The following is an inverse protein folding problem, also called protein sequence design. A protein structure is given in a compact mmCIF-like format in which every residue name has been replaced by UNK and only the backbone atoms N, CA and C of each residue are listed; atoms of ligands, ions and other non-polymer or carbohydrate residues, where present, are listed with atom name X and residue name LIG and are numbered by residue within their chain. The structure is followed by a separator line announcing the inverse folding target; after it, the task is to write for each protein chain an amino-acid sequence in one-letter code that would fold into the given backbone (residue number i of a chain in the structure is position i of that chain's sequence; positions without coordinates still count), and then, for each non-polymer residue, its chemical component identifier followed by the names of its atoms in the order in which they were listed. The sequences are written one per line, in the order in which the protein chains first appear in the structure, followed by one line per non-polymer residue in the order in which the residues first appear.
data_IF_260875823912
#
_entry.id   IF_260875823912
#
_cell.length_a   1.000
_cell.length_b   1.000
_cell.length_c   1.000
_cell.angle_alpha   90.00
_cell.angle_beta   90.00
_cell.angle_gamma   90.00
#
_symmetry.space_group_name_H-M   'P 1'
#
loop_
_entity.id
_entity.type
_entity.pdbx_description
1 polymer ?
#
# COMPACT_ATOMS: atom_id res chain seq x y z
N UNK A 1 -20.47 -2.75 -1.90
CA UNK A 1 -19.88 -2.79 -0.76
C UNK A 1 -18.55 -2.21 -1.05
N UNK A 2 -17.96 -1.34 -0.81
CA UNK A 2 -16.68 -1.36 -1.14
C UNK A 2 -15.31 -1.90 -0.16
N UNK A 3 -14.70 -2.56 -0.86
CA UNK A 3 -13.51 -3.49 -0.76
C UNK A 3 -12.32 -2.64 -0.12
N UNK A 4 -11.80 -2.97 0.71
CA UNK A 4 -10.45 -2.62 0.90
C UNK A 4 -9.68 -3.57 0.66
N UNK A 5 -8.77 -2.72 -0.17
CA UNK A 5 -7.08 -3.72 -0.50
C UNK A 5 -5.93 -2.87 -0.28
N UNK A 6 -5.22 -3.76 0.43
CA UNK A 6 -3.64 -3.54 0.88
C UNK A 6 -2.72 -3.67 -0.16
N UNK A 7 -1.89 -3.22 -0.61
CA UNK A 7 -0.43 -2.80 -1.38
C UNK A 7 0.25 -2.63 -0.87
N UNK A 8 1.80 -3.68 -0.88
CA UNK A 8 2.71 -3.34 -0.22
C UNK A 8 3.73 -3.51 -1.41
N UNK A 9 4.89 -2.31 -1.26
CA UNK A 9 5.35 -2.10 -2.29
C UNK A 9 6.57 -1.74 -1.67
N UNK A 10 7.99 -2.49 -1.91
CA UNK A 10 9.52 -2.25 -1.30
C UNK A 10 10.23 -1.52 -2.52
N UNK A 11 10.71 -0.45 -2.41
CA UNK A 11 11.45 -0.17 -3.50
C UNK A 11 12.83 -0.72 -3.81
N UNK A 12 12.78 -1.49 -4.66
CA UNK A 12 14.08 -2.14 -4.80
C UNK A 12 14.65 -1.56 -5.59
N UNK A 13 13.93 -0.89 -7.37
CA UNK A 13 14.18 -0.79 -8.46
C UNK A 13 13.48 1.03 -8.44
N UNK A 14 14.53 1.90 -7.92
CA UNK A 14 14.36 2.99 -7.61
C UNK A 14 12.88 4.02 -7.97
N UNK A 15 12.63 3.46 -9.33
CA UNK A 15 10.83 4.26 -9.64
C UNK A 15 10.29 3.17 -10.30
N UNK A 16 10.94 2.05 -10.96
CA UNK A 16 9.80 0.65 -11.48
C UNK A 16 8.67 0.40 -10.61
N UNK A 17 9.13 -0.17 -9.74
CA UNK A 17 8.15 -1.31 -8.29
C UNK A 17 7.01 0.00 -8.06
N UNK A 18 7.65 1.06 -7.45
CA UNK A 18 6.57 2.05 -6.76
C UNK A 18 5.36 2.85 -8.23
N UNK A 19 6.14 2.92 -9.46
CA UNK A 19 5.23 3.36 -10.55
C UNK A 19 4.30 2.33 -10.76
N UNK A 20 4.68 1.18 -10.87
CA UNK A 20 3.44 0.06 -11.09
C UNK A 20 2.71 0.09 -9.96
N UNK A 21 2.91 -0.01 -8.66
CA UNK A 21 2.09 -0.48 -7.62
C UNK A 21 1.01 1.25 -7.45
N UNK A 22 2.01 2.05 -7.98
CA UNK A 22 1.32 3.68 -7.81
C UNK A 22 -0.15 3.55 -8.87
N UNK A 23 0.45 3.13 -10.25
CA UNK A 23 -0.42 2.95 -11.54
C UNK A 23 -1.44 2.16 -10.81
N UNK A 24 -1.64 0.71 -10.40
CA UNK A 24 -2.38 0.10 -10.19
C UNK A 24 -3.33 0.69 -9.54
N UNK A 25 -2.80 1.06 -8.09
CA UNK A 25 -3.89 1.62 -6.91
C UNK A 25 -4.73 2.64 -7.21
N UNK A 26 -4.36 3.97 -7.86
CA UNK A 26 -5.58 4.75 -8.70
C UNK A 26 -5.93 3.89 -9.67
N UNK A 27 -5.87 2.80 -10.47
CA UNK A 27 -6.77 2.26 -11.84
C UNK A 27 -7.35 1.91 -10.66
N UNK A 28 -7.17 0.94 -9.62
CA UNK A 28 -8.58 0.22 -8.62
C UNK A 28 -9.28 0.94 -8.36
N UNK A 29 -8.61 2.12 -7.81
CA UNK A 29 -9.90 3.34 -7.05
C UNK A 29 -10.48 3.37 -8.40
N UNK A 30 -9.67 4.48 -9.48
CA UNK A 30 -11.02 5.49 -10.25
C UNK A 30 -11.82 4.61 -10.91
N UNK A 31 -11.13 2.99 -11.46
CA UNK A 31 -11.85 2.53 -12.51
C UNK A 31 -13.46 1.27 -11.63
N UNK A 32 -12.73 1.29 -10.47
CA UNK A 32 -13.53 -0.33 -10.12
C UNK A 32 -13.89 0.37 -8.53
N UNK A 33 -13.54 1.92 -8.00
CA UNK A 33 -14.31 2.33 -6.95
C UNK A 33 -14.04 1.75 -5.34
N UNK A 34 -12.71 1.01 -5.90
CA UNK A 34 -12.24 -0.04 -4.70
C UNK A 34 -11.40 0.92 -3.55
N UNK A 35 -11.33 0.72 -2.53
CA UNK A 35 -10.06 1.17 -1.25
C UNK A 35 -8.91 0.84 -1.19
N UNK A 36 -8.38 1.38 -1.78
CA UNK A 36 -6.38 1.17 -1.50
C UNK A 36 -5.82 1.50 -0.66
N UNK A 37 -5.24 1.46 0.23
CA UNK A 37 -4.09 1.28 0.70
C UNK A 37 -2.84 1.10 0.15
N UNK A 38 -1.98 1.60 -0.22
CA UNK A 38 -0.40 1.84 -0.69
C UNK A 38 0.43 1.98 0.04
N UNK A 39 1.16 0.83 0.98
CA UNK A 39 2.33 0.92 2.04
C UNK A 39 3.66 0.75 1.11
N UNK A 40 4.23 1.66 1.18
CA UNK A 40 5.71 2.20 0.43
C UNK A 40 6.30 2.30 1.77
N UNK A 41 8.06 2.02 1.54
CA UNK A 41 8.82 2.13 2.39
C UNK A 41 9.73 3.16 2.08
N UNK A 42 9.99 3.72 1.03
CA UNK A 42 10.14 5.00 0.18
C UNK A 42 9.50 5.79 -0.26
N UNK A 43 8.69 6.44 0.96
CA UNK A 43 7.38 7.74 0.07
C UNK A 43 8.44 8.81 -0.77
N UNK A 44 9.32 9.10 -1.04
CA UNK A 44 10.32 9.63 -1.26
C UNK A 44 10.36 9.48 -3.16
N UNK A 45 10.19 8.14 -3.26
CA UNK A 45 10.34 7.91 -4.71
C UNK A 45 8.64 8.69 -5.35
N UNK A 46 7.75 8.28 -4.50
CA UNK A 46 6.58 8.57 -5.02
C UNK A 46 6.55 10.20 -5.00
N UNK A 47 7.25 11.03 -3.95
CA UNK A 47 7.44 12.47 -4.10
C UNK A 47 7.70 12.88 -5.48
N UNK A 48 9.01 12.13 -6.28
CA UNK A 48 9.66 12.42 -7.10
C UNK A 48 8.55 12.21 -8.60
N UNK A 49 7.69 11.57 -8.30
CA UNK A 49 6.24 11.21 -9.43
C UNK A 49 5.01 12.11 -9.00
N UNK A 50 5.21 12.65 -8.25
CA UNK A 50 3.56 13.30 -8.09
C UNK A 50 3.97 14.40 -7.36
N UNK A 51 3.05 15.85 -7.76
CA UNK A 51 3.15 16.72 -7.25
C UNK A 51 2.02 16.71 -5.90
N UNK A 52 2.20 17.67 -4.99
CA UNK A 52 1.83 17.63 -3.53
C UNK A 52 1.65 16.16 -2.69
N UNK A 53 2.54 15.39 -3.48
CA UNK A 53 3.08 14.28 -2.08
C UNK A 53 3.84 14.91 -1.19
N UNK A 54 3.55 14.85 0.17
CA UNK A 54 4.46 15.30 1.17
C UNK A 54 5.28 14.01 1.61
N UNK A 55 6.30 13.76 1.35
CA UNK A 55 6.85 12.31 2.09
C UNK A 55 7.34 12.08 3.77
N UNK A 56 7.27 12.88 4.25
CA UNK A 56 7.32 13.05 5.29
C UNK A 56 5.88 12.59 6.48
N UNK A 57 4.83 12.68 5.64
CA UNK A 57 3.68 12.29 6.08
C UNK A 57 3.65 10.85 6.37
N UNK A 58 3.19 10.33 7.74
CA UNK A 58 3.14 8.76 7.89
C UNK A 58 1.80 8.32 6.85
N UNK A 59 0.54 9.17 6.61
CA UNK A 59 -0.13 8.83 5.80
C UNK A 59 -0.59 9.86 5.15
N UNK A 60 -1.08 10.09 3.63
CA UNK A 60 -2.02 10.47 3.10
C UNK A 60 -3.16 10.46 2.14
N UNK A 61 -4.14 10.88 1.51
CA UNK A 61 -4.73 10.23 0.24
C UNK A 61 -4.40 11.47 -0.74
N UNK A 62 -3.62 10.86 -1.56
CA UNK A 62 -3.02 11.49 -3.49
C UNK A 62 -4.60 10.53 -4.14
N UNK A 63 -4.90 10.89 -4.95
CA UNK A 63 -6.10 10.47 -6.20
C UNK A 63 -7.03 9.42 -5.91
N UNK A 64 -7.41 9.55 -4.39
CA UNK A 64 -8.31 8.84 -4.05
C UNK A 64 -7.27 7.17 -3.38
N UNK A 65 -6.31 7.20 -3.18
CA UNK A 65 -5.86 6.26 -2.78
C UNK A 65 -5.36 6.84 -1.42
N UNK A 66 -5.08 6.03 -0.43
CA UNK A 66 -4.19 6.47 0.78
C UNK A 66 -2.74 5.43 0.79
N UNK A 67 -1.65 6.32 0.93
CA UNK A 67 -0.77 6.38 0.97
C UNK A 67 0.06 6.39 2.16
N UNK A 68 0.76 5.04 2.60
CA UNK A 68 1.20 4.79 4.24
C UNK A 68 2.51 4.62 4.20
N UNK A 69 3.21 5.22 4.99
CA UNK A 69 4.97 4.92 5.32
C UNK A 69 5.06 3.52 5.82
N UNK A 70 5.57 2.58 5.27
CA UNK A 70 6.16 1.44 5.17
C UNK A 70 7.08 1.15 6.37
N UNK A 71 7.21 1.25 7.96
CA UNK A 71 8.42 1.49 8.40
C UNK A 71 8.73 0.22 8.94
N UNK A 72 9.91 -0.13 9.89
CA UNK A 72 9.93 -1.32 10.15
C UNK A 72 9.14 -2.01 11.41
N UNK A 73 8.88 -0.66 12.20
CA UNK A 73 7.82 -0.46 13.29
C UNK A 73 6.83 -0.49 12.52
N UNK A 74 6.20 -1.61 12.10
CA UNK A 74 5.07 -1.74 11.03
C UNK A 74 3.54 -1.63 12.46
N UNK A 75 2.69 -0.79 12.17
CA UNK A 75 1.50 -0.73 13.12
C UNK A 75 0.67 -2.06 13.25
N UNK A 76 -0.10 -2.12 14.39
CA UNK A 76 -1.00 -3.29 14.68
C UNK A 76 -2.06 -2.53 13.57
N UNK A 77 -2.55 -2.97 12.63
CA UNK A 77 -3.61 -2.88 11.77
C UNK A 77 -4.36 -4.10 11.36
N UNK A 78 -6.17 -3.67 10.83
CA UNK A 78 -6.65 -4.61 10.42
C UNK A 78 -6.35 -5.43 8.96
N UNK A 79 -6.10 -6.31 8.38
CA UNK A 79 -5.38 -6.35 7.20
C UNK A 79 -6.30 -6.31 6.19
N UNK A 80 -6.49 -5.62 5.15
CA UNK A 80 -7.39 -5.42 4.16
C UNK A 80 -8.26 -7.18 3.71
N UNK A 81 -9.14 -6.88 2.64
CA UNK A 81 -10.23 -8.26 2.18
C UNK A 81 -9.11 -8.89 1.06
N UNK A 82 -8.26 -7.89 0.50
CA UNK A 82 -7.29 -8.39 -0.59
C UNK A 82 -5.76 -7.92 -0.23
N UNK A 83 -4.40 -8.88 -0.09
CA UNK A 83 -3.22 -8.17 -0.16
C UNK A 83 -2.65 -8.47 -1.35
N UNK A 84 -1.97 -7.22 -1.53
CA UNK A 84 -1.04 -7.57 -3.03
C UNK A 84 0.20 -7.12 -1.82
N UNK A 85 0.93 -8.57 -1.92
CA UNK A 85 2.93 -8.38 -1.82
C UNK A 85 2.96 -7.69 -3.46
N UNK A 86 3.57 -6.86 -3.69
CA UNK A 86 4.23 -6.54 -4.91
C UNK A 86 5.55 -6.83 -4.99
N UNK A 87 6.33 -7.49 -5.74
CA UNK A 87 7.94 -7.94 -6.38
C UNK A 87 8.30 -8.46 -5.54
N UNK A 88 7.83 -9.42 -4.34
CA UNK A 88 8.14 -10.31 -3.11
C UNK A 88 8.63 -9.51 -2.40
N UNK A 89 8.79 -8.53 -1.99
CA UNK A 89 8.32 -7.67 -0.63
C UNK A 89 8.79 -7.84 0.68
N UNK A 90 8.31 -9.21 0.80
CA UNK A 90 7.88 -9.65 2.24
C UNK A 90 7.08 -9.08 3.30
N UNK A 91 6.19 -9.61 3.70
CA UNK A 91 5.09 -8.47 4.46
C UNK A 91 5.35 -8.66 5.74
N UNK A 92 5.23 -7.48 6.57
CA UNK A 92 5.54 -7.29 8.02
C UNK A 92 4.91 -8.31 9.10
N UNK A 93 5.78 -9.06 9.92
CA UNK A 93 5.39 -10.15 10.88
C UNK A 93 3.96 -10.10 11.64
N UNK A 94 3.55 -8.80 12.06
CA UNK A 94 2.96 -8.78 12.74
C UNK A 94 1.09 -8.33 11.47
N UNK A 95 1.70 -8.28 10.43
CA UNK A 95 0.51 -8.36 9.53
C UNK A 95 0.26 -9.15 9.06
N UNK A 96 1.34 -10.27 8.94
CA UNK A 96 0.99 -12.34 8.41
C UNK A 96 0.61 -12.41 9.73
N UNK A 97 0.78 -12.28 10.56
CA UNK A 97 0.09 -12.88 11.70
C UNK A 97 -1.86 -12.44 11.85
N UNK A 98 -1.99 -11.31 12.02
CA UNK A 98 -2.84 -10.81 11.45
C UNK A 98 -3.71 -11.13 10.23
N UNK A 99 -3.30 -11.30 9.25
CA UNK A 99 -4.29 -12.39 7.89
C UNK A 99 -4.66 -13.66 8.92
N UNK A 100 -3.72 -14.16 9.52
CA UNK A 100 -3.38 -15.65 9.37
C UNK A 100 -4.80 -15.91 10.92
N UNK A 101 -4.76 -14.66 11.72
CA UNK A 101 -5.78 -15.09 12.28
C UNK A 101 -7.41 -14.53 12.57
N UNK A 102 -7.55 -14.16 10.76
CA UNK A 102 -8.44 -13.32 10.46
C UNK A 102 -9.49 -14.13 10.14
N UNK A 103 -11.35 -14.12 11.15
CA UNK A 103 -11.93 -14.80 10.73
C UNK A 103 -12.36 -14.80 9.55
N UNK A 104 -12.26 -13.78 8.26
CA UNK A 104 -12.31 -14.35 7.25
C UNK A 104 -10.41 -14.04 6.28
N UNK A 105 -9.93 -15.02 6.02
CA UNK A 105 -8.82 -14.94 5.80
C UNK A 105 -8.49 -14.21 4.19
N UNK A 106 -7.62 -13.02 3.90
CA UNK A 106 -7.33 -12.18 3.11
C UNK A 106 -7.07 -13.16 1.86
N UNK A 107 -7.61 -12.66 0.34
CA UNK A 107 -7.04 -13.17 -0.89
C UNK A 107 -5.75 -12.50 -1.50
#
# INVERSE_FOLDING_TARGET
MQRNWDIFCRVIDNYGDIGVCWRLARQLTKEYGLNIRLWVDVPASLAMMCRGFDPELASQYLDGVEVCHWTPEFPDIKPAEVVIEAFACELPDNYLQAMAIAEIKPY
#
